data_IF_813651122582
#
_entry.id   IF_813651122582
#
_cell.length_a   1.000
_cell.length_b   1.000
_cell.length_c   1.000
_cell.angle_alpha   90.00
_cell.angle_beta   90.00
_cell.angle_gamma   90.00
#
_symmetry.space_group_name_H-M   'P 1'
#
loop_
_entity.id
_entity.type
_entity.pdbx_description
1 polymer ?
#
# COMPACT_ATOMS: atom_id res chain seq x y z
N UNK A 1 35.45 33.22 36.44
CA UNK A 1 33.91 33.78 36.21
C UNK A 1 33.62 33.87 34.63
N UNK A 2 32.80 32.91 33.96
CA UNK A 2 31.65 32.38 34.55
C UNK A 2 31.99 31.18 33.71
N UNK A 3 31.25 30.12 34.65
CA UNK A 3 30.74 28.62 33.32
C UNK A 3 29.55 28.58 33.27
N UNK A 4 28.46 28.88 32.07
CA UNK A 4 27.36 28.85 32.33
C UNK A 4 27.13 27.27 32.04
N UNK A 5 26.73 26.68 32.77
CA UNK A 5 25.74 25.50 33.29
C UNK A 5 24.62 25.80 32.31
N UNK A 6 24.44 25.18 31.22
CA UNK A 6 22.75 24.60 31.42
C UNK A 6 22.72 24.05 31.99
N UNK A 7 21.60 24.09 32.85
CA UNK A 7 21.10 22.96 33.73
C UNK A 7 20.13 22.25 33.04
N UNK A 8 20.08 20.86 33.13
CA UNK A 8 19.03 20.04 32.49
C UNK A 8 17.81 20.13 32.97
N UNK A 9 16.81 21.28 32.88
CA UNK A 9 15.51 21.38 33.34
C UNK A 9 14.80 20.57 32.84
N UNK A 10 14.52 19.69 31.23
CA UNK A 10 13.70 19.17 30.91
C UNK A 10 13.31 17.96 31.26
N UNK A 11 14.55 17.02 31.22
CA UNK A 11 14.36 15.65 31.67
C UNK A 11 13.61 15.13 32.95
N UNK A 12 13.19 16.19 34.17
CA UNK A 12 12.63 15.63 34.85
C UNK A 12 11.21 15.57 34.75
N UNK A 13 10.74 16.66 33.39
CA UNK A 13 9.18 16.30 33.74
C UNK A 13 8.33 15.56 32.84
N UNK A 14 8.81 14.67 31.92
CA UNK A 14 8.51 13.70 30.95
C UNK A 14 8.41 12.34 31.89
N UNK A 15 9.12 12.56 33.14
CA UNK A 15 9.21 11.04 33.75
C UNK A 15 8.07 11.42 34.93
N UNK A 16 7.26 12.45 35.02
CA UNK A 16 6.05 12.38 36.11
C UNK A 16 4.67 12.15 35.19
N UNK A 17 4.68 12.33 33.86
CA UNK A 17 3.32 12.21 33.07
C UNK A 17 2.88 10.59 33.53
N UNK A 18 1.73 10.32 33.57
CA UNK A 18 1.22 8.76 33.83
C UNK A 18 1.60 8.61 31.96
N UNK A 19 1.56 7.03 31.71
CA UNK A 19 2.31 5.84 30.90
C UNK A 19 0.74 6.36 30.15
N UNK A 20 -0.83 6.73 30.24
CA UNK A 20 -1.48 6.63 29.46
C UNK A 20 -1.28 7.94 28.74
N UNK A 21 -0.67 9.01 29.17
CA UNK A 21 -0.18 10.68 28.66
C UNK A 21 0.47 10.59 27.55
N UNK A 22 1.55 9.54 28.06
CA UNK A 22 2.90 9.30 27.21
C UNK A 22 2.08 8.02 26.02
N UNK A 23 1.13 7.37 26.19
CA UNK A 23 0.44 6.70 24.91
C UNK A 23 0.26 7.22 24.06
N UNK A 24 -0.73 8.71 24.37
CA UNK A 24 -1.62 9.70 23.62
C UNK A 24 -0.44 10.56 23.06
N UNK A 25 0.99 11.07 23.29
CA UNK A 25 1.70 11.59 22.96
C UNK A 25 2.21 10.99 21.62
N UNK A 26 2.50 9.69 22.25
CA UNK A 26 3.20 8.32 21.04
C UNK A 26 2.25 7.75 19.86
N UNK A 27 1.11 8.24 19.80
CA UNK A 27 0.24 7.84 19.39
C UNK A 27 -0.19 9.21 17.97
N UNK A 28 0.82 10.25 18.28
CA UNK A 28 0.25 11.11 17.45
C UNK A 28 1.86 11.91 16.67
N UNK A 29 2.88 10.42 17.01
CA UNK A 29 4.18 11.27 16.27
C UNK A 29 4.91 9.46 15.40
N UNK A 30 5.44 9.78 14.25
CA UNK A 30 5.96 8.45 13.58
C UNK A 30 6.40 8.05 14.23
N UNK A 31 6.54 6.90 13.94
CA UNK A 31 7.04 5.37 14.95
C UNK A 31 8.36 5.38 14.92
N UNK A 32 9.40 6.40 13.93
CA UNK A 32 10.31 6.29 13.94
C UNK A 32 11.02 7.23 15.03
N UNK A 33 10.15 8.45 15.10
CA UNK A 33 10.23 8.96 16.56
C UNK A 33 9.79 8.39 17.87
N UNK A 34 9.18 6.97 17.99
CA UNK A 34 8.51 6.45 18.45
C UNK A 34 9.55 6.10 19.21
N UNK A 35 9.82 4.69 18.44
CA UNK A 35 11.29 4.08 19.00
C UNK A 35 12.36 4.69 19.21
N UNK A 36 13.20 6.30 19.12
CA UNK A 36 14.03 6.92 18.89
C UNK A 36 13.61 7.20 20.78
N UNK A 37 12.66 7.42 20.68
CA UNK A 37 12.00 7.74 22.61
C UNK A 37 12.46 6.88 23.36
N UNK A 38 12.40 5.42 22.99
CA UNK A 38 12.07 4.20 23.60
C UNK A 38 13.41 3.86 24.35
N UNK A 39 14.65 4.48 23.70
CA UNK A 39 16.08 4.28 24.12
C UNK A 39 16.26 5.27 25.56
N UNK A 40 15.11 6.53 25.30
CA UNK A 40 15.32 7.28 26.69
C UNK A 40 15.20 6.48 28.00
N UNK A 41 14.43 5.83 28.38
CA UNK A 41 14.56 4.81 29.67
C UNK A 41 14.07 3.55 29.56
N UNK A 42 14.28 2.96 30.77
CA UNK A 42 13.51 1.71 31.03
C UNK A 42 12.02 1.51 30.54
N UNK A 43 11.34 2.82 30.95
CA UNK A 43 9.74 3.35 30.74
C UNK A 43 9.79 3.26 30.00
N UNK A 44 10.58 4.28 28.90
CA UNK A 44 10.14 4.25 27.41
C UNK A 44 10.44 3.56 26.90
N UNK A 45 10.91 2.10 27.25
CA UNK A 45 11.26 1.28 25.88
C UNK A 45 10.31 0.57 25.95
N UNK A 46 9.15 0.32 26.78
CA UNK A 46 7.81 -0.46 26.69
C UNK A 46 7.04 0.14 25.96
N UNK A 47 7.07 1.14 25.80
CA UNK A 47 5.68 2.35 25.55
C UNK A 47 5.51 1.99 24.07
N UNK A 48 6.59 1.65 22.89
CA UNK A 48 6.12 1.43 21.38
C UNK A 48 5.43 0.14 21.85
N UNK A 49 5.46 -0.70 22.41
CA UNK A 49 4.97 -2.06 22.34
C UNK A 49 3.31 -1.90 22.69
N UNK A 50 2.91 -0.81 23.67
CA UNK A 50 1.87 -0.87 23.90
C UNK A 50 0.51 0.15 23.11
N UNK A 51 1.27 0.53 22.21
CA UNK A 51 0.10 0.89 20.86
C UNK A 51 -0.64 -0.09 20.36
N UNK A 52 -1.85 0.38 20.95
CA UNK A 52 -2.86 -0.59 20.08
C UNK A 52 -2.81 -0.54 18.32
N UNK A 53 -2.45 0.35 17.87
CA UNK A 53 -2.32 1.02 16.02
C UNK A 53 -0.92 1.61 16.28
N UNK A 54 -0.56 1.04 14.76
CA UNK A 54 0.79 0.87 14.84
C UNK A 54 0.75 0.99 13.40
N UNK A 55 0.99 2.52 12.70
CA UNK A 55 1.54 2.70 11.48
C UNK A 55 3.48 3.05 11.11
N UNK A 56 3.67 1.68 10.21
CA UNK A 56 5.18 1.84 9.90
C UNK A 56 4.81 2.41 8.18
N UNK A 57 5.21 3.52 8.08
CA UNK A 57 5.83 3.91 6.91
C UNK A 57 7.03 3.88 6.08
N UNK A 58 7.50 3.53 5.13
CA UNK A 58 9.33 3.74 4.65
C UNK A 58 9.08 5.04 4.23
N UNK A 59 8.08 6.23 3.91
CA UNK A 59 8.51 7.49 3.85
C UNK A 59 9.02 7.99 4.67
N UNK A 60 8.39 7.62 6.15
CA UNK A 60 8.97 8.54 7.35
C UNK A 60 10.68 7.91 7.59
N UNK A 61 11.62 7.18 6.66
CA UNK A 61 13.24 6.84 6.43
C UNK A 61 13.23 7.79 5.42
N UNK A 62 12.53 8.41 4.51
CA UNK A 62 13.40 8.79 3.46
C UNK A 62 12.99 10.68 3.46
N UNK A 63 14.14 11.22 4.09
CA UNK A 63 13.92 12.82 4.12
C UNK A 63 14.04 12.80 2.86
N UNK A 64 13.66 14.49 2.54
CA UNK A 64 14.22 14.91 1.15
C UNK A 64 15.52 15.81 0.98
N UNK A 65 16.32 15.82 2.47
CA UNK A 65 17.54 16.75 2.57
C UNK A 65 18.80 15.40 2.99
N UNK A 66 17.97 13.86 3.02
CA UNK A 66 18.78 12.43 3.54
C UNK A 66 19.32 12.42 2.49
N UNK A 67 20.80 11.29 1.98
CA UNK A 67 21.14 10.80 1.23
C UNK A 67 20.49 9.06 1.19
N UNK A 68 19.55 8.94 2.15
CA UNK A 68 19.22 7.49 1.94
C UNK A 68 18.35 6.87 0.71
N UNK A 69 18.72 6.03 0.38
CA UNK A 69 18.35 4.96 -1.06
C UNK A 69 16.73 4.55 -0.39
N UNK A 70 15.77 4.08 -1.15
CA UNK A 70 15.10 3.39 -0.57
C UNK A 70 15.39 1.93 -0.30
N UNK A 71 16.54 1.44 -0.55
CA UNK A 71 16.72 0.22 -0.16
C UNK A 71 17.49 0.23 0.98
N UNK A 72 17.81 1.12 1.30
CA UNK A 72 18.31 1.22 3.42
C UNK A 72 16.94 1.97 3.81
N UNK A 73 16.33 2.93 3.57
CA UNK A 73 15.07 2.71 4.34
C UNK A 73 14.08 1.42 4.47
N UNK A 74 14.51 0.16 3.47
CA UNK A 74 13.09 -0.62 3.45
C UNK A 74 14.38 -1.58 4.39
N UNK A 75 15.74 -1.61 4.37
CA UNK A 75 16.49 -2.21 5.56
C UNK A 75 16.05 -1.58 6.84
N UNK A 76 15.81 -0.51 7.13
CA UNK A 76 15.62 0.44 8.89
C UNK A 76 14.14 -0.54 8.87
N UNK A 77 13.58 -0.57 7.68
CA UNK A 77 12.28 -0.69 8.43
C UNK A 77 11.93 -1.85 8.90
N UNK A 78 12.55 -3.32 8.05
CA UNK A 78 12.56 -4.33 8.39
C UNK A 78 13.14 -5.05 9.74
N UNK A 79 14.59 -4.32 9.77
CA UNK A 79 15.20 -4.25 11.25
C UNK A 79 14.46 -3.68 12.10
N UNK A 80 13.31 -2.82 12.42
CA UNK A 80 12.34 -1.94 13.24
C UNK A 80 11.23 -3.19 13.33
N UNK A 81 10.95 -3.67 12.45
CA UNK A 81 9.83 -4.69 12.40
C UNK A 81 10.25 -5.66 13.72
N UNK A 82 11.53 -6.41 13.44
CA UNK A 82 12.08 -7.74 13.60
C UNK A 82 12.51 -6.96 15.22
N UNK A 83 12.57 -5.61 15.39
CA UNK A 83 13.21 -5.25 17.10
C UNK A 83 11.50 -5.29 17.58
N UNK A 84 10.90 -4.67 16.98
CA UNK A 84 9.21 -4.70 17.55
C UNK A 84 8.50 -6.07 17.74
N UNK A 85 8.42 -7.35 16.69
CA UNK A 85 8.11 -7.87 16.93
C UNK A 85 8.86 -9.02 17.23
N UNK A 86 9.94 -9.20 17.66
CA UNK A 86 11.37 -10.43 18.54
C UNK A 86 10.97 -9.84 20.07
N UNK A 87 10.77 -8.65 20.53
CA UNK A 87 10.78 -8.86 22.38
C UNK A 87 10.05 -9.92 22.60
N UNK A 88 10.63 -10.62 23.49
CA UNK A 88 9.98 -11.47 24.14
C UNK A 88 8.53 -11.60 25.39
N UNK A 89 8.58 -10.48 25.77
CA UNK A 89 8.13 -9.86 26.87
C UNK A 89 6.52 -8.93 25.96
N UNK A 90 5.27 -9.55 25.48
CA UNK A 90 4.43 -9.10 24.83
C UNK A 90 3.07 -8.68 26.28
N UNK A 91 2.88 -7.25 26.60
CA UNK A 91 1.88 -7.47 27.53
C UNK A 91 0.68 -6.71 27.31
N UNK A 92 0.93 -6.50 25.84
CA UNK A 92 -0.12 -5.70 24.76
C UNK A 92 -0.50 -6.63 23.19
N UNK A 93 -1.47 -6.50 22.76
CA UNK A 93 -1.75 -6.99 21.36
C UNK A 93 -1.74 -5.93 20.46
N UNK A 94 -1.24 -5.72 19.56
CA UNK A 94 -1.51 -5.14 18.44
C UNK A 94 -2.84 -5.16 18.01
N UNK A 95 -3.76 -4.07 17.83
CA UNK A 95 -4.85 -4.88 17.54
C UNK A 95 -4.88 -4.48 16.02
N UNK A 96 -4.22 -3.11 15.42
CA UNK A 96 -4.40 -2.24 13.65
C UNK A 96 -2.92 -2.40 13.39
N UNK A 97 -1.95 -3.01 12.72
CA UNK A 97 -0.61 -2.81 11.82
C UNK A 97 -0.91 -2.42 10.72
N UNK A 98 -0.52 -0.89 10.22
CA UNK A 98 -0.43 -0.42 8.92
C UNK A 98 0.92 -0.24 8.21
N UNK A 99 1.01 -0.88 7.27
CA UNK A 99 2.75 -1.21 6.87
C UNK A 99 2.82 -0.67 5.90
N UNK A 100 3.85 0.40 5.34
CA UNK A 100 3.73 1.03 3.70
C UNK A 100 5.29 0.48 3.62
N UNK A 101 5.32 -0.29 2.28
CA UNK A 101 6.85 -0.33 1.80
C UNK A 101 6.71 0.30 -0.24
N UNK A 102 7.90 0.11 -0.24
CA UNK A 102 8.13 0.08 -1.69
C UNK A 102 8.16 -0.72 -2.27
N UNK A 103 7.57 -1.12 -4.00
CA UNK A 103 8.68 -2.37 -4.82
C UNK A 103 9.73 -1.03 -5.35
N UNK A 104 10.75 -1.72 -5.37
CA UNK A 104 11.85 -1.06 -6.22
C UNK A 104 12.44 -1.41 -7.60
N UNK A 105 13.03 -1.16 -7.92
CA UNK A 105 13.51 -1.02 -9.77
C UNK A 105 13.48 -2.54 -9.77
N UNK A 106 14.67 -3.27 -8.80
CA UNK A 106 15.02 -4.79 -8.88
C UNK A 106 13.78 -5.60 -8.60
N UNK A 107 13.89 -6.78 -9.55
CA UNK A 107 12.70 -7.58 -9.15
C UNK A 107 13.15 -8.66 -7.64
N UNK A 108 14.71 -9.02 -7.74
CA UNK A 108 14.92 -10.13 -6.55
C UNK A 108 15.06 -9.18 -5.49
N UNK A 109 15.46 -7.97 -5.25
CA UNK A 109 15.44 -7.24 -3.91
C UNK A 109 13.77 -7.01 -3.66
N UNK A 110 12.98 -6.56 -4.30
CA UNK A 110 12.04 -6.37 -4.00
C UNK A 110 10.75 -7.62 -3.66
N UNK A 111 11.09 -9.03 -4.18
CA UNK A 111 11.05 -10.04 -3.60
C UNK A 111 11.16 -10.65 -1.96
N UNK A 112 12.80 -10.33 -2.68
CA UNK A 112 13.29 -10.68 -1.07
C UNK A 112 12.81 -9.10 0.09
N UNK A 113 12.37 -7.95 0.09
CA UNK A 113 12.16 -7.15 0.73
C UNK A 113 10.80 -7.85 0.68
N UNK A 114 9.65 -7.94 0.17
CA UNK A 114 8.01 -8.98 0.28
C UNK A 114 7.96 -10.11 0.99
N UNK A 115 8.90 -11.15 0.85
CA UNK A 115 9.23 -12.16 1.46
C UNK A 115 9.53 -12.04 3.01
N UNK A 116 10.52 -11.19 3.38
CA UNK A 116 11.01 -10.63 4.82
C UNK A 116 9.85 -10.17 5.58
N UNK A 117 9.46 -9.49 5.01
CA UNK A 117 7.87 -8.52 5.52
C UNK A 117 6.92 -9.50 5.69
N UNK A 118 6.57 -10.08 4.68
CA UNK A 118 5.79 -11.06 4.80
C UNK A 118 5.99 -11.95 5.86
N UNK A 119 7.25 -12.97 6.13
CA UNK A 119 7.39 -13.89 6.94
C UNK A 119 7.38 -13.10 8.76
N UNK A 120 7.62 -12.21 8.78
CA UNK A 120 7.53 -11.60 9.90
C UNK A 120 6.45 -10.87 10.52
N UNK A 121 5.36 -10.58 9.29
CA UNK A 121 3.87 -10.28 9.57
C UNK A 121 3.49 -11.51 10.09
N UNK A 122 3.78 -12.55 9.27
CA UNK A 122 3.34 -13.71 9.60
C UNK A 122 3.70 -14.48 11.14
N UNK A 123 4.67 -14.19 11.49
CA UNK A 123 5.27 -14.29 12.42
C UNK A 123 4.40 -13.92 13.85
N UNK A 124 3.96 -12.51 13.58
CA UNK A 124 3.40 -11.86 14.81
C UNK A 124 2.05 -11.83 14.56
N UNK A 125 1.84 -12.42 13.65
CA UNK A 125 0.20 -12.75 13.52
C UNK A 125 -0.27 -14.15 14.56
N UNK A 126 0.84 -14.83 14.40
CA UNK A 126 0.86 -16.67 14.63
C UNK A 126 1.09 -16.48 16.37
N UNK A 127 2.22 -15.43 16.60
CA UNK A 127 2.91 -15.38 18.36
C UNK A 127 1.44 -14.46 19.32
N UNK A 128 -0.06 -14.22 18.40
CA UNK A 128 -1.32 -13.35 19.14
C UNK A 128 -0.63 -11.93 19.34
N UNK A 129 0.59 -11.36 18.38
CA UNK A 129 1.08 -10.00 19.06
C UNK A 129 0.65 -8.94 17.87
N UNK A 130 -0.51 -9.44 16.86
CA UNK A 130 -0.98 -8.79 15.84
C UNK A 130 -2.41 -9.37 15.83
N UNK A 131 -3.15 -8.65 15.49
CA UNK A 131 -4.42 -8.88 15.37
C UNK A 131 -5.03 -8.79 13.44
N UNK A 132 -4.32 -7.67 13.52
CA UNK A 132 -5.17 -6.98 11.61
C UNK A 132 -3.86 -6.50 11.29
N UNK A 133 -3.57 -6.75 9.58
CA UNK A 133 -2.60 -6.15 9.11
C UNK A 133 -3.11 -5.99 7.66
N UNK A 134 -3.04 -4.27 7.52
CA UNK A 134 -3.37 -3.50 6.57
C UNK A 134 -1.92 -3.15 5.84
N UNK A 135 -1.57 -3.88 4.66
CA UNK A 135 -0.55 -3.52 3.69
C UNK A 135 -0.27 -2.72 2.52
N UNK A 136 0.43 -1.98 2.48
CA UNK A 136 0.18 -0.88 1.39
C UNK A 136 1.68 -1.10 1.21
N UNK A 137 1.82 -1.38 -0.80
CA UNK A 137 2.42 -1.56 -1.61
C UNK A 137 2.91 -0.11 -2.57
N UNK A 138 3.48 0.68 -2.67
CA UNK A 138 4.01 2.15 -3.29
C UNK A 138 4.64 1.55 -4.51
N UNK A 139 4.49 1.57 -5.63
CA UNK A 139 5.63 1.43 -6.84
C UNK A 139 6.21 2.62 -6.65
N UNK A 140 7.56 3.05 -6.86
CA UNK A 140 8.48 4.17 -6.51
C UNK A 140 8.44 4.91 -7.50
N UNK A 141 7.43 6.00 -7.20
CA UNK A 141 7.55 7.07 -8.43
C UNK A 141 8.75 7.85 -9.60
N UNK A 142 9.81 7.35 -9.08
CA UNK A 142 11.01 7.70 -9.97
C UNK A 142 11.51 6.94 -10.86
N UNK A 143 11.51 5.19 -11.12
CA UNK A 143 11.88 4.48 -11.38
C UNK A 143 11.72 3.13 -12.18
N UNK A 144 10.50 2.94 -11.82
CA UNK A 144 10.09 1.49 -11.77
C UNK A 144 9.75 1.06 -12.79
N UNK A 145 10.39 0.14 -13.57
CA UNK A 145 9.81 -0.99 -14.54
C UNK A 145 9.40 -1.78 -14.19
N UNK A 146 7.83 -1.91 -13.72
CA UNK A 146 7.07 -3.29 -13.86
C UNK A 146 7.28 -3.49 -15.35
N UNK A 147 7.75 -3.89 -16.42
CA UNK A 147 8.08 -4.61 -16.97
C UNK A 147 9.33 -5.50 -16.99
N UNK A 148 10.21 -5.20 -15.79
CA UNK A 148 11.17 -6.72 -15.26
C UNK A 148 10.95 -7.02 -14.52
N UNK A 149 9.72 -7.00 -13.72
CA UNK A 149 9.00 -7.85 -13.05
C UNK A 149 8.02 -9.24 -14.12
N UNK A 150 7.98 -8.08 -15.03
CA UNK A 150 6.99 -9.05 -16.04
C UNK A 150 7.58 -9.12 -17.39
N UNK A 151 8.40 -8.78 -17.99
CA UNK A 151 9.18 -9.69 -18.96
C UNK A 151 10.16 -10.99 -18.39
N UNK A 152 10.19 -11.19 -17.91
CA UNK A 152 10.64 -13.03 -17.10
C UNK A 152 9.09 -13.71 -16.99
N UNK A 153 8.15 -13.17 -16.96
CA UNK A 153 6.76 -13.92 -16.88
C UNK A 153 6.73 -14.50 -18.57
N UNK A 154 7.14 -15.63 -18.68
CA UNK A 154 6.41 -17.07 -18.75
C UNK A 154 5.33 -17.11 -18.23
N UNK A 155 4.50 -18.08 -18.27
CA UNK A 155 3.42 -18.40 -17.32
C UNK A 155 4.37 -19.20 -16.50
N UNK A 156 5.46 -19.54 -15.90
CA UNK A 156 5.76 -20.22 -15.27
C UNK A 156 6.36 -19.38 -13.38
N UNK A 157 6.54 -18.22 -14.15
CA UNK A 157 6.86 -17.39 -12.65
C UNK A 157 5.80 -16.97 -12.01
N UNK A 158 4.42 -16.85 -12.17
CA UNK A 158 3.56 -16.80 -11.60
C UNK A 158 3.05 -18.43 -10.76
N UNK A 159 3.69 -19.38 -11.16
CA UNK A 159 3.33 -20.89 -10.50
C UNK A 159 4.58 -21.25 -9.17
N UNK A 160 5.53 -20.24 -9.91
CA UNK A 160 6.93 -20.94 -8.61
C UNK A 160 6.66 -20.07 -7.54
N UNK A 161 6.91 -18.31 -7.96
CA UNK A 161 6.93 -17.44 -6.95
C UNK A 161 5.44 -17.55 -6.28
N UNK A 162 4.30 -17.52 -7.32
CA UNK A 162 3.15 -17.18 -6.55
C UNK A 162 2.74 -18.17 -5.31
N UNK A 163 3.07 -19.57 -5.30
CA UNK A 163 3.86 -20.48 -3.71
C UNK A 163 4.08 -19.96 -2.58
N UNK A 164 4.89 -18.99 -3.01
CA UNK A 164 5.98 -18.41 -1.74
C UNK A 164 5.69 -16.91 -1.43
N UNK A 165 4.73 -16.29 -2.19
CA UNK A 165 3.97 -14.95 -2.17
C UNK A 165 2.72 -15.07 -1.56
N UNK A 166 2.12 -16.54 -1.13
CA UNK A 166 1.60 -16.95 -0.70
C UNK A 166 1.67 -17.27 0.61
N UNK A 167 2.99 -17.58 1.11
CA UNK A 167 3.33 -17.54 2.50
C UNK A 167 3.65 -16.70 3.09
N UNK A 168 3.92 -15.60 2.31
CA UNK A 168 4.10 -14.24 2.59
C UNK A 168 2.96 -13.17 3.15
N UNK A 169 2.03 -13.25 2.26
CA UNK A 169 0.85 -12.31 1.95
C UNK A 169 -1.02 -13.19 2.40
N UNK A 170 -0.41 -14.78 2.92
CA UNK A 170 -2.05 -15.20 3.48
C UNK A 170 -2.86 -14.79 4.63
N UNK A 171 -2.08 -13.85 5.74
CA UNK A 171 -2.96 -13.47 6.61
C UNK A 171 -2.88 -11.68 6.51
N UNK A 172 -2.75 -11.08 5.33
CA UNK A 172 -3.25 -10.06 5.06
C UNK A 172 -4.67 -9.69 5.31
N UNK A 173 -5.01 -8.59 5.53
CA UNK A 173 -6.37 -8.46 5.72
C UNK A 173 -7.15 -7.37 4.54
N UNK A 174 -6.08 -6.29 4.77
CA UNK A 174 -6.07 -5.39 3.50
C UNK A 174 -5.09 -5.48 2.76
N UNK A 175 -4.78 -4.94 1.87
CA UNK A 175 -4.05 -4.83 0.51
C UNK A 175 -4.53 -3.76 -0.31
N UNK A 176 -3.62 -2.88 -0.29
CA UNK A 176 -3.98 -1.60 -1.33
C UNK A 176 -2.13 -1.35 -2.27
N UNK A 177 -2.29 -1.09 -3.30
CA UNK A 177 -1.83 -0.94 -4.30
C UNK A 177 -1.87 0.59 -4.68
N UNK A 178 -0.45 1.10 -4.66
CA UNK A 178 -0.18 2.68 -4.71
C UNK A 178 0.43 3.26 -6.07
N UNK A 179 0.32 4.27 -6.62
CA UNK A 179 1.44 4.75 -7.15
C UNK A 179 1.53 4.17 -8.50
N UNK A 180 0.36 3.17 -9.02
CA UNK A 180 0.29 2.28 -10.30
C UNK A 180 0.57 3.49 -11.57
N UNK A 181 0.86 3.41 -12.52
CA UNK A 181 0.79 4.33 -13.67
C UNK A 181 -0.45 3.99 -14.33
N UNK A 182 -1.29 5.22 -14.60
CA UNK A 182 -2.45 4.71 -15.25
C UNK A 182 -2.49 4.23 -16.60
N UNK A 183 -1.34 4.28 -17.56
CA UNK A 183 -0.99 3.30 -19.24
C UNK A 183 -0.76 1.79 -18.87
N UNK A 184 -0.44 1.06 -17.60
CA UNK A 184 -0.15 0.38 -17.01
C UNK A 184 -1.27 -0.24 -17.34
N UNK A 185 -1.63 -1.98 -17.34
CA UNK A 185 -2.47 -2.76 -17.82
C UNK A 185 -2.99 -3.14 -15.58
N UNK A 186 -4.17 -3.81 -15.19
CA UNK A 186 -3.81 -3.47 -14.33
C UNK A 186 -4.40 -5.28 -13.72
N UNK A 187 -4.08 -6.13 -14.27
CA UNK A 187 -4.37 -7.32 -14.26
C UNK A 187 -3.56 -8.40 -13.68
N UNK A 188 -2.06 -7.55 -13.78
CA UNK A 188 -1.20 -8.12 -12.87
C UNK A 188 -1.02 -7.91 -11.35
N UNK A 189 -1.65 -6.95 -10.49
CA UNK A 189 -1.92 -6.99 -9.64
C UNK A 189 -3.54 -8.03 -8.75
N UNK A 190 -4.44 -8.40 -9.81
CA UNK A 190 -4.78 -9.92 -9.57
C UNK A 190 -4.09 -10.71 -8.98
N UNK A 191 -2.84 -11.33 -9.56
CA UNK A 191 -1.78 -12.06 -9.37
C UNK A 191 -1.31 -11.96 -7.68
N UNK A 192 -1.35 -10.57 -7.32
CA UNK A 192 -1.19 -10.39 -6.15
C UNK A 192 -1.89 -10.57 -5.39
N UNK A 193 -3.57 -10.46 -5.46
CA UNK A 193 -4.70 -11.11 -4.51
C UNK A 193 -4.86 -12.36 -4.33
N UNK A 194 -4.26 -12.92 -5.62
CA UNK A 194 -4.16 -14.69 -5.52
C UNK A 194 -3.35 -14.98 -4.61
N UNK A 195 -2.53 -14.23 -4.05
CA UNK A 195 -1.20 -14.56 -2.80
C UNK A 195 -1.93 -14.19 -1.59
N UNK A 196 -3.03 -13.41 -1.52
CA UNK A 196 -3.23 -12.78 -0.41
C UNK A 196 -4.54 -13.45 0.08
N UNK A 197 -4.82 -14.39 0.02
CA UNK A 197 -6.32 -15.37 0.12
C UNK A 197 -7.13 -14.86 1.50
N UNK A 198 -6.30 -14.46 2.37
CA UNK A 198 -7.51 -13.48 3.44
C UNK A 198 -7.85 -12.26 3.60
N UNK A 199 -7.24 -11.48 2.42
CA UNK A 199 -7.83 -10.16 2.21
C UNK A 199 -9.35 -9.81 1.97
N UNK A 200 -9.77 -8.63 2.58
CA UNK A 200 -11.07 -8.17 2.77
C UNK A 200 -11.25 -6.89 1.62
N UNK A 201 -10.09 -6.65 1.82
CA UNK A 201 -10.31 -5.12 1.48
C UNK A 201 -9.46 -5.23 0.21
N UNK A 202 -9.59 -4.93 -0.88
CA UNK A 202 -8.41 -4.56 -1.41
C UNK A 202 -8.41 -3.19 -2.42
N UNK A 203 -7.35 -2.47 -2.58
CA UNK A 203 -7.39 -1.29 -3.19
C UNK A 203 -6.21 -1.30 -4.15
N UNK A 204 -6.68 -0.09 -5.40
CA UNK A 204 -5.49 0.31 -6.38
C UNK A 204 -5.76 1.38 -6.79
N UNK A 205 -4.73 2.44 -6.64
CA UNK A 205 -4.30 3.32 -6.49
C UNK A 205 -3.57 3.83 -8.01
N UNK A 206 -4.53 4.06 -8.95
CA UNK A 206 -3.66 4.54 -10.10
C UNK A 206 -3.63 6.29 -9.79
N UNK A 207 -2.15 6.47 -10.48
CA UNK A 207 -1.65 7.49 -10.84
C UNK A 207 -1.54 7.83 -12.34
N UNK A 208 -2.10 9.67 -12.57
CA UNK A 208 -2.17 9.89 -13.85
C UNK A 208 -1.23 11.49 -13.79
N UNK A 209 -0.34 11.78 -13.38
CA UNK A 209 0.26 13.48 -13.52
C UNK A 209 1.22 13.55 -14.55
N UNK A 210 1.05 14.56 -15.03
CA UNK A 210 2.02 14.87 -16.14
C UNK A 210 3.30 15.85 -15.62
N UNK A 211 2.87 16.66 -14.21
CA UNK A 211 4.11 17.27 -13.54
C UNK A 211 5.30 15.61 -13.49
N UNK A 212 5.06 14.68 -13.99
CA UNK A 212 5.74 13.35 -13.15
C UNK A 212 6.26 12.85 -14.70
N UNK A 213 6.08 13.40 -16.01
CA UNK A 213 6.61 12.87 -17.04
C UNK A 213 8.12 13.72 -17.61
N UNK A 214 8.24 14.68 -16.68
CA UNK A 214 10.02 15.06 -16.97
C UNK A 214 11.39 14.47 -17.06
N UNK A 215 11.25 13.16 -16.29
CA UNK A 215 12.16 12.25 -16.77
C UNK A 215 11.84 11.35 -17.83
N UNK A 216 13.14 11.57 -18.59
CA UNK A 216 13.48 11.21 -20.24
C UNK A 216 12.86 9.45 -20.21
N UNK A 217 13.01 8.99 -18.86
CA UNK A 217 12.50 7.61 -18.60
C UNK A 217 11.42 7.15 -19.24
N UNK A 218 10.54 7.70 -18.81
CA UNK A 218 9.15 7.71 -18.51
C UNK A 218 8.52 7.50 -20.16
N UNK A 219 8.32 8.48 -21.05
CA UNK A 219 8.46 7.73 -21.82
C UNK A 219 8.62 6.68 -22.70
N UNK A 220 9.87 5.71 -22.46
CA UNK A 220 10.14 4.45 -23.37
C UNK A 220 9.20 3.60 -21.97
N UNK A 221 8.76 3.66 -21.12
CA UNK A 221 8.23 2.70 -20.22
C UNK A 221 6.89 2.76 -20.45
N UNK A 222 5.71 3.69 -21.49
CA UNK A 222 4.40 3.39 -21.52
C UNK A 222 4.39 2.66 -23.80
N UNK A 223 5.74 2.82 -23.73
CA UNK A 223 5.55 2.40 -25.14
C UNK A 223 5.94 0.72 -25.14
N UNK A 224 6.37 0.54 -23.97
CA UNK A 224 6.67 -0.74 -23.60
C UNK A 224 6.04 -1.76 -23.44
N UNK A 225 4.70 -2.29 -23.24
CA UNK A 225 3.86 -3.34 -23.30
C UNK A 225 2.54 -2.48 -22.58
N UNK A 226 1.63 -2.66 -22.93
CA UNK A 226 0.10 -3.01 -22.46
C UNK A 226 -0.29 -4.80 -23.41
N UNK A 227 0.04 -4.95 -23.99
CA UNK A 227 -0.21 -5.95 -25.22
C UNK A 227 -0.09 -7.41 -24.40
N UNK A 228 0.26 -7.87 -23.20
CA UNK A 228 0.73 -9.21 -22.57
C UNK A 228 -0.09 -10.13 -21.74
N UNK A 229 -1.08 -9.18 -21.20
CA UNK A 229 -2.11 -8.69 -20.31
C UNK A 229 -4.19 -9.06 -20.60
N UNK A 230 -4.13 -10.22 -21.44
CA UNK A 230 -5.64 -10.29 -21.44
C UNK A 230 -6.59 -10.86 -20.24
N UNK A 231 -7.65 -10.61 -19.91
CA UNK A 231 -8.41 -11.03 -19.00
C UNK A 231 -9.03 -12.42 -19.54
N UNK A 232 -8.45 -12.79 -20.81
CA UNK A 232 -8.67 -14.49 -21.28
C UNK A 232 -7.87 -15.50 -20.80
N UNK A 233 -6.58 -14.67 -20.27
CA UNK A 233 -5.18 -15.43 -19.56
C UNK A 233 -5.65 -15.40 -18.11
N UNK A 234 -6.63 -14.86 -17.46
CA UNK A 234 -6.56 -15.31 -16.26
C UNK A 234 -7.27 -16.02 -16.17
N UNK A 235 -7.30 -17.40 -15.01
CA UNK A 235 -7.98 -18.45 -14.62
C UNK A 235 -9.51 -18.40 -13.82
N UNK A 236 -10.16 -18.36 -15.05
CA UNK A 236 -11.21 -18.02 -14.60
C UNK A 236 -12.23 -18.77 -13.44
N UNK A 237 -11.20 -20.05 -12.63
CA UNK A 237 -11.58 -20.66 -11.84
C UNK A 237 -11.48 -20.27 -10.22
N UNK A 238 -10.72 -18.99 -10.34
CA UNK A 238 -9.99 -18.25 -9.13
C UNK A 238 -10.87 -17.45 -8.48
N UNK A 239 -11.53 -17.50 -7.18
CA UNK A 239 -12.16 -16.68 -6.40
C UNK A 239 -12.28 -16.05 -5.45
N UNK A 240 -12.20 -14.87 -5.49
CA UNK A 240 -11.71 -14.31 -4.40
C UNK A 240 -12.76 -14.13 -2.89
N UNK A 241 -13.02 -15.72 -2.34
CA UNK A 241 -13.79 -15.49 -1.62
C UNK A 241 -13.98 -14.63 -0.21
N UNK A 242 -12.53 -14.20 0.08
CA UNK A 242 -13.07 -13.30 1.36
C UNK A 242 -13.11 -11.90 0.80
N UNK A 243 -13.13 -11.23 -0.30
CA UNK A 243 -13.07 -10.23 -0.61
C UNK A 243 -14.47 -9.27 -0.01
N UNK A 244 -14.72 -8.27 0.23
CA UNK A 244 -15.54 -7.66 0.82
C UNK A 244 -16.16 -6.42 0.61
N UNK A 245 -14.67 -5.76 -0.16
CA UNK A 245 -14.62 -4.33 -0.55
C UNK A 245 -13.17 -3.87 -1.82
N UNK A 246 -13.47 -3.50 -2.90
CA UNK A 246 -12.45 -3.14 -3.69
C UNK A 246 -12.64 -1.03 -3.87
N UNK A 247 -11.53 -1.08 -3.61
CA UNK A 247 -11.21 0.49 -3.64
C UNK A 247 -10.48 1.10 -4.93
N UNK A 248 -11.00 1.55 -5.89
CA UNK A 248 -10.28 2.32 -6.47
C UNK A 248 -10.03 3.47 -7.05
N UNK A 249 -8.85 4.07 -6.59
CA UNK A 249 -8.16 5.53 -6.52
C UNK A 249 -7.95 5.97 -7.88
N UNK A 250 -7.94 6.92 -8.49
CA UNK A 250 -7.85 7.84 -9.82
C UNK A 250 -8.76 7.21 -11.02
N UNK A 251 -10.26 6.89 -10.57
CA UNK A 251 -10.99 6.25 -11.76
C UNK A 251 -10.78 7.34 -12.99
N UNK A 252 -11.05 6.95 -13.98
CA UNK A 252 -11.23 7.48 -14.97
C UNK A 252 -12.59 6.45 -15.95
N UNK A 253 -13.12 7.23 -16.24
CA UNK A 253 -14.64 6.53 -16.88
C UNK A 253 -14.34 6.42 -18.55
N UNK A 254 -13.07 7.24 -19.36
CA UNK A 254 -13.12 6.93 -19.93
C UNK A 254 -12.08 5.85 -20.38
N UNK A 255 -11.25 5.45 -19.69
CA UNK A 255 -9.99 4.49 -19.62
C UNK A 255 -11.03 3.16 -19.45
N UNK A 256 -11.09 2.21 -20.78
CA UNK A 256 -11.87 0.69 -20.71
C UNK A 256 -11.28 0.12 -19.68
N UNK A 257 -9.85 0.01 -19.94
CA UNK A 257 -8.78 -1.14 -18.74
C UNK A 257 -9.34 -1.23 -17.15
N UNK A 258 -9.83 0.40 -16.73
CA UNK A 258 -10.44 0.03 -15.72
C UNK A 258 -11.98 -0.31 -15.48
N UNK A 259 -12.69 -0.34 -16.21
CA UNK A 259 -13.73 -0.93 -16.08
C UNK A 259 -14.17 -2.57 -16.26
N UNK A 260 -12.70 -3.05 -17.21
CA UNK A 260 -12.61 -4.11 -17.46
C UNK A 260 -12.03 -5.01 -16.16
N UNK A 261 -10.84 -4.17 -15.22
CA UNK A 261 -10.32 -4.89 -13.83
C UNK A 261 -11.40 -4.70 -12.91
N UNK A 262 -12.12 -3.74 -12.74
CA UNK A 262 -13.67 -3.74 -11.78
C UNK A 262 -14.29 -4.75 -11.87
N UNK A 263 -14.84 -5.07 -13.17
CA UNK A 263 -15.74 -6.23 -13.65
C UNK A 263 -15.14 -7.52 -13.59
N UNK A 264 -13.73 -8.03 -13.92
CA UNK A 264 -12.89 -8.72 -13.69
C UNK A 264 -12.74 -9.32 -11.56
N UNK A 265 -12.90 -8.65 -11.02
CA UNK A 265 -12.67 -8.50 -9.15
C UNK A 265 -14.24 -9.26 -9.39
N UNK A 266 -15.37 -7.72 -9.56
CA UNK A 266 -16.59 -8.78 -9.55
C UNK A 266 -17.18 -9.85 -9.72
N UNK A 267 -16.62 -10.33 -10.79
CA UNK A 267 -16.97 -11.66 -11.40
C UNK A 267 -16.34 -12.97 -10.58
N UNK A 268 -15.07 -12.40 -9.63
CA UNK A 268 -14.00 -13.33 -9.28
C UNK A 268 -14.61 -13.26 -7.57
N UNK A 269 -15.27 -12.26 -7.02
CA UNK A 269 -15.62 -11.95 -5.37
C UNK A 269 -16.38 -12.08 -5.46
N UNK A 270 -17.12 -13.38 -5.11
CA UNK A 270 -18.91 -13.86 -5.11
C UNK A 270 -19.27 -12.83 -3.69
N UNK A 271 -18.31 -12.28 -2.76
CA UNK A 271 -18.80 -11.99 -1.71
C UNK A 271 -18.40 -10.63 -1.16
N UNK A 272 -18.43 -9.97 -2.71
CA UNK A 272 -18.07 -8.83 -2.95
C UNK A 272 -19.07 -7.82 -2.63
N UNK A 273 -19.20 -6.89 -1.31
CA UNK A 273 -20.49 -5.93 -0.89
C UNK A 273 -20.07 -4.81 -1.34
N UNK A 274 -19.15 -4.16 -1.64
CA UNK A 274 -18.85 -2.82 -1.96
C UNK A 274 -17.52 -2.48 -2.99
N UNK A 275 -17.91 -1.63 -4.24
CA UNK A 275 -17.07 -1.09 -5.01
C UNK A 275 -16.84 0.43 -4.43
N UNK A 276 -15.61 1.18 -4.20
CA UNK A 276 -15.44 2.56 -3.83
C UNK A 276 -14.57 2.65 -5.13
N UNK A 277 -15.25 4.02 -6.14
CA UNK A 277 -14.54 4.49 -7.19
C UNK A 277 -14.26 6.31 -6.30
N UNK A 278 -12.84 6.56 -6.46
CA UNK A 278 -12.69 7.67 -5.97
C UNK A 278 -11.98 8.53 -7.24
N UNK A 279 -12.24 9.55 -7.25
CA UNK A 279 -11.54 10.68 -8.26
C UNK A 279 -10.06 10.70 -7.82
N UNK A 280 -9.40 10.93 -9.09
CA UNK A 280 -8.00 11.73 -9.03
C UNK A 280 -7.38 12.71 -7.60
N UNK A 281 -6.29 12.53 -7.61
CA UNK A 281 -5.74 12.92 -6.23
C UNK A 281 -5.50 14.70 -7.34
N UNK A 282 -5.80 15.85 -6.35
CA UNK A 282 -5.53 17.09 -7.11
C UNK A 282 -4.00 17.43 -7.10
N UNK A 283 -3.72 18.10 -8.29
CA UNK A 283 -2.16 18.09 -8.13
C UNK A 283 -2.21 19.92 -8.91
N UNK A 284 -1.38 20.87 -8.18
CA UNK A 284 -1.03 22.16 -8.49
C UNK A 284 -0.41 22.30 -9.78
N UNK A 285 0.83 21.66 -10.18
CA UNK A 285 1.36 21.92 -10.99
C UNK A 285 0.27 20.82 -12.42
N UNK A 286 -0.18 19.91 -12.55
CA UNK A 286 -0.93 19.41 -13.10
C UNK A 286 -2.18 20.42 -13.72
N UNK A 287 -2.87 20.77 -13.01
CA UNK A 287 -4.05 21.62 -12.68
C UNK A 287 -3.21 23.30 -13.74
N UNK A 288 -2.43 23.57 -13.48
CA UNK A 288 -1.71 24.63 -13.99
C UNK A 288 -1.57 24.65 -15.51
N UNK A 289 -1.61 23.64 -16.23
CA UNK A 289 -0.93 23.07 -17.25
C UNK A 289 -1.96 22.63 -18.39
N UNK A 290 -3.26 22.41 -18.03
CA UNK A 290 -4.34 22.20 -18.63
C UNK A 290 -3.94 21.95 -20.05
N UNK A 291 -4.40 20.30 -20.45
CA UNK A 291 -3.40 19.89 -21.57
C UNK A 291 -4.45 18.78 -22.22
N UNK A 292 -4.52 18.18 -23.04
CA UNK A 292 -5.39 16.64 -23.86
C UNK A 292 -5.27 15.61 -23.45
N UNK A 293 -4.25 15.68 -22.62
CA UNK A 293 -3.65 14.06 -21.90
C UNK A 293 -4.05 14.31 -20.73
N UNK A 294 -4.04 15.36 -19.85
CA UNK A 294 -4.42 15.65 -18.68
C UNK A 294 -4.99 16.50 -18.38
N UNK A 295 -6.36 16.71 -18.93
CA UNK A 295 -7.25 17.84 -18.97
C UNK A 295 -7.39 18.06 -17.46
N UNK A 296 -7.25 19.64 -16.68
CA UNK A 296 -7.57 19.95 -15.49
C UNK A 296 -9.26 19.82 -15.01
N UNK A 297 -9.81 19.57 -16.34
CA UNK A 297 -11.51 18.59 -15.94
C UNK A 297 -11.39 17.15 -15.54
N UNK A 298 -11.43 16.68 -13.97
CA UNK A 298 -11.60 15.37 -13.92
C UNK A 298 -12.53 14.67 -14.91
N UNK A 299 -12.43 13.40 -15.37
CA UNK A 299 -12.85 12.87 -16.01
C UNK A 299 -13.50 11.66 -15.22
N UNK A 300 -13.87 12.08 -14.25
CA UNK A 300 -14.69 10.77 -12.77
C UNK A 300 -15.90 11.30 -13.17
N UNK A 301 -17.07 10.54 -13.27
CA UNK A 301 -18.58 10.51 -13.15
C UNK A 301 -18.89 11.56 -12.45
N UNK A 302 -19.29 13.31 -13.19
CA UNK A 302 -19.66 14.13 -12.06
C UNK A 302 -21.63 14.14 -11.86
N UNK A 303 -22.12 13.72 -12.94
CA UNK A 303 -23.45 13.98 -12.51
C UNK A 303 -24.18 12.03 -12.51
N UNK A 304 -25.71 11.99 -12.32
CA UNK A 304 -26.37 11.02 -12.18
C UNK A 304 -26.29 10.11 -13.33
N UNK A 305 -26.26 10.67 -13.96
CA UNK A 305 -26.66 9.83 -15.22
C UNK A 305 -25.52 9.33 -15.58
N UNK A 306 -24.46 9.66 -15.67
CA UNK A 306 -23.04 9.11 -16.19
C UNK A 306 -22.69 8.00 -15.13
N UNK A 307 -23.02 8.56 -13.49
CA UNK A 307 -22.77 7.14 -12.62
C UNK A 307 -23.51 5.98 -13.14
N UNK A 308 -24.87 6.13 -13.22
CA UNK A 308 -25.81 5.38 -13.44
C UNK A 308 -25.40 4.35 -14.76
N UNK A 309 -25.07 4.95 -15.39
CA UNK A 309 -24.27 4.55 -16.51
C UNK A 309 -23.49 3.84 -16.74
N UNK A 310 -22.25 3.90 -15.89
CA UNK A 310 -21.25 3.17 -14.77
C UNK A 310 -21.76 1.92 -14.23
N UNK A 311 -22.46 2.54 -13.22
CA UNK A 311 -23.04 1.27 -12.88
C UNK A 311 -23.64 0.13 -13.37
N UNK A 312 -24.56 0.48 -14.88
CA UNK A 312 -25.13 -0.15 -15.62
C UNK A 312 -24.07 -1.32 -16.55
N UNK A 313 -22.68 -0.64 -16.49
CA UNK A 313 -21.94 -1.24 -17.51
C UNK A 313 -21.28 -2.15 -16.30
N UNK A 314 -20.74 -1.88 -15.29
CA UNK A 314 -20.03 -3.00 -14.17
C UNK A 314 -20.90 -3.79 -14.05
N UNK A 315 -21.84 -4.03 -13.59
CA UNK A 315 -23.27 -4.67 -13.34
C UNK A 315 -23.67 -5.69 -14.60
N UNK A 316 -23.49 -5.47 -15.80
CA UNK A 316 -23.59 -6.02 -16.96
C UNK A 316 -23.86 -7.23 -17.02
N UNK A 317 -24.75 -8.27 -16.96
CA UNK A 317 -24.99 -9.87 -16.72
C UNK A 317 -24.73 -10.06 -15.43
N UNK A 318 -24.89 -9.47 -14.52
CA UNK A 318 -24.57 -9.79 -13.49
C UNK A 318 -26.08 -9.81 -12.46
N UNK A 319 -26.41 -10.66 -11.29
CA UNK A 319 -27.66 -10.33 -10.43
C UNK A 319 -27.35 -10.10 -9.22
N UNK A 320 -26.33 -9.81 -8.62
CA UNK A 320 -25.66 -9.74 -7.33
C UNK A 320 -25.60 -8.52 -6.88
N UNK A 321 -26.10 -7.49 -5.52
CA UNK A 321 -25.95 -6.62 -4.93
C UNK A 321 -24.67 -6.17 -4.71
N UNK A 322 -23.96 -5.44 -5.33
CA UNK A 322 -22.67 -5.39 -4.94
C UNK A 322 -23.11 -4.08 -5.09
N UNK A 323 -22.77 -3.08 -3.83
CA UNK A 323 -23.21 -1.71 -4.20
C UNK A 323 -22.00 -0.67 -4.93
N UNK A 324 -21.96 0.14 -5.57
CA UNK A 324 -21.13 1.13 -6.26
C UNK A 324 -21.14 2.28 -5.71
N UNK A 325 -20.22 2.89 -4.91
CA UNK A 325 -20.19 4.20 -4.34
C UNK A 325 -19.23 4.99 -5.15
N UNK A 326 -19.36 6.15 -5.18
CA UNK A 326 -18.07 7.04 -6.26
C UNK A 326 -18.16 8.54 -4.94
N UNK A 327 -16.96 8.34 -4.63
CA UNK A 327 -15.83 9.19 -3.54
C UNK A 327 -16.01 10.97 -3.90
#
# INVERSE_FOLDING_TARGET
MQSNSIQSYDQGRFNTLPDDILLSILERVDMRTVLRTSVLSTRWKHLPLLLSDVDLDVDEFIHQNSSMSAHEAMAVLIKLMSSLFGSPQNESIIKKLNLSFYLLTDLETSLKFLFNIGELVCNAIDSGKVKSVELTITTEKRRFKLTDLMSGASNIWIEYEGKELRTALNKITKLLLHGIYVKFNLLWTLVLLESAPSVKIFGVKVWNHACDEGTENRKQLSERRNDLWDAAQLDGSIHYLQLERLEFGGFNQIIREHLDFIRAVIERAPNLKSVILEDRDPCEDCEAMDNPIYPSISMFPQNNDEKSTIVKQLKAGMNRPVEIIFC
#
